data_IF_671324540354
#
_entry.id   IF_671324540354
#
_cell.length_a   1.000
_cell.length_b   1.000
_cell.length_c   1.000
_cell.angle_alpha   90.00
_cell.angle_beta   90.00
_cell.angle_gamma   90.00
#
_symmetry.space_group_name_H-M   'P 1'
#
loop_
_entity.id
_entity.type
_entity.pdbx_description
1 polymer ?
#
# COMPACT_ATOMS: atom_id res chain seq x y z
N UNK A 1 -10.63 15.33 -12.98
CA UNK A 1 -10.88 13.94 -13.22
C UNK A 1 -11.36 12.90 -12.50
N UNK A 2 -12.18 12.92 -11.85
CA UNK A 2 -12.41 12.13 -10.39
C UNK A 2 -11.82 10.21 -10.52
N UNK A 3 -11.62 9.52 -9.33
CA UNK A 3 -10.75 7.99 -10.02
C UNK A 3 -12.40 7.40 -10.56
N UNK A 4 -13.36 7.89 -10.44
CA UNK A 4 -14.37 6.83 -10.72
C UNK A 4 -14.56 7.10 -12.18
N UNK A 5 -15.13 8.16 -12.47
CA UNK A 5 -15.27 8.62 -14.10
C UNK A 5 -13.59 9.03 -14.83
N UNK A 6 -13.46 7.56 -15.29
CA UNK A 6 -12.37 7.55 -16.15
C UNK A 6 -12.62 6.45 -17.48
N UNK A 7 -12.22 6.81 -18.70
CA UNK A 7 -12.34 5.44 -19.45
C UNK A 7 -10.80 4.45 -19.17
N UNK A 8 -10.87 3.48 -19.90
CA UNK A 8 -10.36 2.52 -19.43
C UNK A 8 -10.80 0.84 -18.13
N UNK A 9 -10.30 0.23 -18.07
CA UNK A 9 -10.62 -1.34 -17.55
C UNK A 9 -9.88 -1.23 -16.31
N UNK A 10 -11.11 -2.23 -15.32
CA UNK A 10 -10.51 -2.57 -13.83
C UNK A 10 -10.62 -4.19 -14.02
N UNK A 11 -9.92 -4.80 -13.51
CA UNK A 11 -9.89 -6.40 -13.52
C UNK A 11 -10.61 -6.08 -12.13
N UNK A 12 -11.68 -6.86 -11.74
CA UNK A 12 -12.96 -7.55 -10.62
C UNK A 12 -12.77 -8.83 -10.82
N UNK A 13 -12.76 -9.71 -9.74
CA UNK A 13 -13.63 -11.00 -9.61
C UNK A 13 -13.27 -11.84 -11.12
N UNK A 14 -12.44 -11.85 -11.50
CA UNK A 14 -11.94 -12.39 -12.98
C UNK A 14 -12.31 -12.17 -14.02
N UNK A 15 -12.93 -10.61 -13.83
CA UNK A 15 -13.32 -10.35 -15.76
C UNK A 15 -12.82 -8.75 -15.64
N UNK A 16 -12.57 -8.19 -17.03
CA UNK A 16 -12.55 -6.63 -16.86
C UNK A 16 -13.77 -6.20 -17.54
N UNK A 17 -13.92 -4.80 -16.88
CA UNK A 17 -15.05 -3.81 -16.67
C UNK A 17 -14.66 -2.87 -17.16
N UNK A 18 -15.37 -2.47 -17.73
CA UNK A 18 -15.42 -1.04 -18.07
C UNK A 18 -15.01 -0.55 -16.79
N UNK A 19 -13.94 0.70 -16.72
CA UNK A 19 -13.81 1.12 -15.34
C UNK A 19 -14.89 2.37 -14.51
N UNK A 20 -16.04 2.32 -15.04
CA UNK A 20 -16.93 2.92 -14.39
C UNK A 20 -18.52 2.31 -13.87
N UNK A 21 -17.98 0.65 -14.36
CA UNK A 21 -18.78 -0.12 -13.95
C UNK A 21 -18.40 -0.97 -12.81
N UNK A 22 -16.91 -0.90 -12.18
CA UNK A 22 -16.06 -1.41 -11.36
C UNK A 22 -16.99 -0.98 -9.81
N UNK A 23 -18.14 -1.48 -9.86
CA UNK A 23 -19.20 -0.95 -8.65
C UNK A 23 -19.54 -1.90 -7.57
N UNK A 24 -19.82 -1.68 -6.43
CA UNK A 24 -20.32 -2.66 -5.16
C UNK A 24 -21.00 -1.72 -4.84
N UNK A 25 -22.02 -2.28 -4.05
CA UNK A 25 -22.94 -2.21 -3.03
C UNK A 25 -22.60 -1.07 -1.96
N UNK A 26 -23.40 -0.34 -1.48
CA UNK A 26 -22.71 0.85 -0.33
C UNK A 26 -22.96 -0.02 1.08
N UNK A 27 -23.36 -1.37 1.24
CA UNK A 27 -23.49 -2.36 1.78
C UNK A 27 -22.24 -3.38 1.93
N UNK A 28 -21.42 -3.00 1.46
CA UNK A 28 -20.50 -4.09 1.39
C UNK A 28 -19.48 -3.59 2.86
N UNK A 29 -19.02 -5.53 3.15
CA UNK A 29 -19.18 -5.19 4.44
C UNK A 29 -17.32 -4.45 4.70
N UNK A 30 -16.58 -4.61 4.30
CA UNK A 30 -15.33 -4.13 4.08
C UNK A 30 -15.22 -2.19 4.06
N UNK A 31 -16.63 -1.58 3.73
CA UNK A 31 -16.67 -0.13 3.49
C UNK A 31 -17.05 0.00 4.93
N UNK A 32 -17.82 -0.63 5.83
CA UNK A 32 -18.51 -0.52 6.98
C UNK A 32 -17.14 -0.71 8.18
N UNK A 33 -16.82 -2.09 7.98
CA UNK A 33 -15.58 -2.29 9.62
C UNK A 33 -14.17 -2.63 8.76
N UNK A 34 -13.54 -2.05 7.71
CA UNK A 34 -12.82 -2.25 7.49
C UNK A 34 -11.64 -3.52 6.79
N UNK A 35 -12.54 -4.04 7.45
CA UNK A 35 -11.73 -5.47 7.13
C UNK A 35 -11.17 -6.22 5.97
N UNK A 36 -10.38 -5.60 4.78
CA UNK A 36 -9.89 -5.68 3.66
C UNK A 36 -8.15 -5.28 3.36
N UNK A 37 -7.40 -6.25 2.43
CA UNK A 37 -6.19 -5.89 2.33
C UNK A 37 -5.90 -5.20 0.92
N UNK A 38 -4.58 -5.06 0.87
CA UNK A 38 -4.30 -4.09 -0.49
C UNK A 38 -3.06 -4.20 -0.73
N UNK A 39 -2.63 -3.62 -1.82
CA UNK A 39 -0.85 -3.66 -2.27
C UNK A 39 -1.58 -2.13 -3.06
N UNK A 40 0.15 -1.98 -3.09
CA UNK A 40 0.31 -0.56 -3.87
C UNK A 40 1.64 -0.85 -5.07
N UNK A 41 1.46 -0.69 -5.87
CA UNK A 41 2.72 -1.53 -6.74
C UNK A 41 3.32 -0.34 -7.78
N UNK A 42 4.58 -0.40 -8.27
CA UNK A 42 4.41 0.90 -9.47
C UNK A 42 5.05 0.14 -10.44
N UNK A 43 4.22 0.28 -11.97
CA UNK A 43 5.56 0.15 -13.02
C UNK A 43 6.25 1.42 -13.54
N UNK A 44 7.29 0.71 -14.22
CA UNK A 44 8.07 2.54 -14.75
C UNK A 44 8.45 1.68 -15.98
N UNK A 45 8.36 2.87 -17.33
CA UNK A 45 8.76 2.90 -18.11
C UNK A 45 10.20 2.49 -18.36
N UNK A 46 11.11 1.48 -19.18
CA UNK A 46 12.55 1.02 -19.35
C UNK A 46 12.63 0.94 -20.74
N UNK A 47 13.74 0.43 -21.07
CA UNK A 47 14.24 0.23 -22.49
C UNK A 47 13.73 -0.82 -23.02
N UNK A 48 12.61 -1.85 -22.02
CA UNK A 48 12.19 -2.60 -22.67
C UNK A 48 10.85 -2.95 -22.85
N UNK A 49 10.46 -1.63 -22.44
CA UNK A 49 8.65 -1.10 -22.01
C UNK A 49 8.41 -0.88 -20.60
N UNK A 50 7.16 -0.87 -20.34
CA UNK A 50 6.73 -0.79 -18.86
C UNK A 50 7.10 -2.43 -18.39
N UNK A 51 7.44 -1.86 -16.84
CA UNK A 51 8.37 -3.33 -16.00
C UNK A 51 7.31 -3.05 -14.86
N UNK A 52 6.68 -3.56 -14.10
CA UNK A 52 6.77 -3.74 -12.82
C UNK A 52 7.33 -4.47 -11.48
N UNK A 53 7.85 -3.42 -11.21
CA UNK A 53 9.01 -3.42 -9.81
C UNK A 53 8.22 -4.29 -8.67
N UNK A 54 9.74 -5.51 -8.96
CA UNK A 54 8.50 -6.38 -7.61
C UNK A 54 7.54 -7.26 -7.66
N UNK A 55 6.94 -7.23 -8.47
CA UNK A 55 5.47 -7.73 -8.63
C UNK A 55 5.29 -9.00 -8.08
N UNK A 56 6.35 -9.87 -7.67
CA UNK A 56 5.74 -10.99 -6.82
C UNK A 56 6.11 -10.79 -5.56
N UNK A 57 6.81 -9.90 -5.39
CA UNK A 57 7.10 -9.53 -3.51
C UNK A 57 5.76 -8.99 -3.47
N UNK A 58 5.21 -8.15 -3.84
CA UNK A 58 3.65 -7.23 -3.48
C UNK A 58 2.88 -8.63 -3.55
N UNK A 59 2.77 -9.41 -4.42
CA UNK A 59 1.58 -10.04 -4.52
C UNK A 59 1.68 -10.71 -3.18
N UNK A 60 2.96 -11.72 -3.06
CA UNK A 60 3.22 -12.45 -1.32
C UNK A 60 2.89 -11.81 -0.59
N UNK A 61 2.90 -10.43 -0.32
CA UNK A 61 3.00 -10.17 0.68
C UNK A 61 0.93 -9.62 1.02
N UNK A 62 0.29 -9.11 -0.35
CA UNK A 62 -1.12 -9.18 -0.78
C UNK A 62 -1.57 -10.81 0.39
N UNK A 63 -1.17 -12.04 0.19
CA UNK A 63 -1.60 -13.05 -0.02
C UNK A 63 -1.29 -13.07 1.43
N UNK A 64 -0.24 -12.56 2.18
CA UNK A 64 0.24 -13.31 3.61
C UNK A 64 -0.86 -11.74 4.30
N UNK A 65 -1.29 -11.04 3.70
CA UNK A 65 -2.01 -9.66 4.79
C UNK A 65 -3.68 -10.65 4.71
N UNK A 66 -4.11 -11.25 3.56
CA UNK A 66 -5.12 -11.30 3.82
C UNK A 66 -5.16 -13.08 4.67
N UNK A 67 -4.00 -13.98 4.68
CA UNK A 67 -4.07 -14.68 5.33
C UNK A 67 -3.63 -14.43 7.17
N UNK A 68 -3.39 -13.47 7.39
CA UNK A 68 -3.49 -12.36 8.79
C UNK A 68 -4.62 -12.03 9.40
N UNK A 69 -5.55 -11.69 7.96
CA UNK A 69 -7.01 -11.36 8.15
C UNK A 69 -8.16 -12.95 7.94
N UNK A 70 -7.29 -13.88 7.99
CA UNK A 70 -8.00 -15.25 7.95
C UNK A 70 -9.41 -14.96 6.32
N UNK A 71 -8.86 -13.88 5.60
CA UNK A 71 -9.33 -14.34 4.43
C UNK A 71 -9.00 -15.15 3.13
N UNK A 72 -10.03 -15.70 2.65
CA UNK A 72 -9.92 -16.85 1.39
C UNK A 72 -9.87 -16.34 0.12
N UNK A 73 -9.14 -15.93 -0.62
CA UNK A 73 -8.59 -15.29 -1.49
C UNK A 73 -8.99 -16.34 -2.80
N UNK A 74 -9.87 -16.61 -3.41
CA UNK A 74 -10.78 -17.22 -4.21
C UNK A 74 -9.65 -16.87 -5.83
N UNK A 75 -8.30 -16.97 -5.63
CA UNK A 75 -7.62 -16.69 -6.92
C UNK A 75 -6.24 -17.11 -6.57
N UNK A 76 -5.12 -17.63 -7.36
CA UNK A 76 -3.81 -17.86 -7.20
C UNK A 76 -2.75 -16.74 -7.68
N UNK A 77 -1.97 -16.86 -6.75
CA UNK A 77 -0.96 -16.12 -7.15
C UNK A 77 -0.43 -14.95 -8.50
N UNK A 78 -0.42 -16.29 -9.65
CA UNK A 78 0.13 -16.34 -10.77
C UNK A 78 -0.96 -15.62 -11.37
N UNK A 79 -3.08 -15.99 -11.24
CA UNK A 79 -3.68 -15.41 -11.67
C UNK A 79 -4.07 -13.43 -11.65
N UNK A 80 -3.05 -13.13 -10.11
CA UNK A 80 -3.17 -12.11 -9.81
C UNK A 80 -2.22 -11.51 -10.31
N UNK A 81 -0.94 -12.11 -10.13
CA UNK A 81 0.52 -11.46 -11.23
C UNK A 81 -0.17 -11.33 -13.17
N UNK A 82 -0.34 -12.33 -13.30
CA UNK A 82 -1.29 -11.88 -14.64
C UNK A 82 -1.80 -10.74 -14.99
N UNK A 83 -2.76 -10.82 -14.16
CA UNK A 83 -4.39 -9.35 -13.90
C UNK A 83 -3.43 -8.15 -13.98
N UNK A 84 -2.71 -7.99 -12.93
CA UNK A 84 -1.61 -6.62 -12.78
C UNK A 84 -0.73 -6.40 -14.10
N UNK A 85 -0.13 -7.37 -15.14
CA UNK A 85 0.34 -6.95 -15.83
C UNK A 85 -0.24 -6.65 -17.09
N UNK A 86 -1.31 -7.26 -16.86
CA UNK A 86 -2.99 -6.79 -18.31
C UNK A 86 -3.50 -5.99 -17.72
N UNK A 87 -3.09 -5.08 -16.95
CA UNK A 87 -3.91 -4.01 -16.56
C UNK A 87 -3.00 -2.48 -17.01
N UNK A 88 -1.57 -2.82 -16.79
CA UNK A 88 -0.45 -1.96 -18.13
C UNK A 88 -1.51 -2.04 -19.43
N UNK A 89 -1.37 -3.17 -19.97
CA UNK A 89 -1.31 -3.55 -21.16
C UNK A 89 -2.67 -2.84 -22.23
N UNK A 90 -3.95 -3.18 -21.14
CA UNK A 90 -5.12 -3.06 -21.34
C UNK A 90 -5.69 -1.45 -21.47
N UNK A 91 -4.91 -0.71 -20.51
CA UNK A 91 -5.14 0.55 -20.84
C UNK A 91 -4.08 1.65 -20.81
N UNK A 92 -3.46 0.86 -21.63
CA UNK A 92 -2.21 1.50 -22.59
C UNK A 92 -1.19 2.43 -21.92
N UNK A 93 -0.56 2.09 -20.37
CA UNK A 93 0.05 2.73 -19.14
C UNK A 93 1.78 2.12 -19.89
N UNK A 94 2.69 3.73 -19.86
CA UNK A 94 4.31 3.12 -19.89
C UNK A 94 4.74 3.25 -18.57
N UNK A 95 3.92 3.98 -17.54
CA UNK A 95 4.32 4.57 -16.04
C UNK A 95 3.09 4.19 -15.12
N UNK A 96 2.91 3.73 -14.21
CA UNK A 96 1.48 3.63 -13.29
C UNK A 96 1.57 3.10 -12.01
N UNK A 97 0.89 3.48 -11.29
CA UNK A 97 0.57 2.98 -10.04
C UNK A 97 -0.46 1.82 -10.32
N UNK A 98 -0.10 0.56 -9.48
CA UNK A 98 -1.31 -0.20 -9.56
C UNK A 98 -1.82 -0.96 -7.99
N UNK A 99 -2.77 -0.83 -7.89
CA UNK A 99 -3.63 -1.03 -6.52
C UNK A 99 -4.38 -2.43 -6.77
N UNK A 100 -3.67 -3.21 -6.16
CA UNK A 100 -4.58 -4.44 -5.90
C UNK A 100 -5.49 -4.46 -4.71
N UNK A 101 -6.89 -5.27 -4.28
CA UNK A 101 -7.49 -5.13 -2.84
C UNK A 101 -8.02 -6.42 -3.50
N UNK A 102 -8.37 -6.96 -1.88
CA UNK A 102 -9.01 -7.87 -1.27
C UNK A 102 -9.79 -7.47 -0.86
N UNK A 103 -11.34 -7.94 -0.30
CA UNK A 103 -12.38 -7.20 0.35
C UNK A 103 -13.71 -8.14 0.30
N UNK A 104 -14.39 -8.09 1.52
CA UNK A 104 -15.22 -8.80 1.89
C UNK A 104 -16.86 -8.00 0.98
N UNK A 105 -17.61 -8.91 0.71
CA UNK A 105 -18.83 -8.47 0.13
C UNK A 105 -20.10 -7.93 0.39
N UNK A 106 -20.90 -7.94 0.15
CA UNK A 106 -22.24 -7.34 0.71
C UNK A 106 -23.36 -8.83 1.40
N UNK A 107 -22.93 -9.73 1.26
CA UNK A 107 -23.66 -11.04 1.46
C UNK A 107 -24.51 -10.74 2.93
N UNK A 108 -23.78 -10.10 4.27
CA UNK A 108 -24.26 -9.73 5.06
C UNK A 108 -23.74 -8.64 6.31
N UNK A 109 -24.04 -8.31 7.12
CA UNK A 109 -23.83 -6.96 8.07
C UNK A 109 -23.01 -6.93 9.37
N UNK A 110 -23.24 -8.35 9.53
CA UNK A 110 -23.58 -8.79 10.88
C UNK A 110 -21.37 -8.53 10.97
N UNK A 111 -21.19 -8.88 12.21
CA UNK A 111 -19.08 -8.87 12.29
C UNK A 111 -18.97 -9.97 12.19
N UNK A 112 -19.38 -11.31 12.02
CA UNK A 112 -19.11 -12.57 11.35
C UNK A 112 -19.19 -12.55 10.37
N UNK A 113 -17.83 -12.88 9.77
CA UNK A 113 -17.20 -13.44 8.28
C UNK A 113 -18.05 -13.97 7.67
N UNK A 114 -17.94 -15.46 8.15
CA UNK A 114 -18.08 -16.75 7.70
C UNK A 114 -18.77 -17.15 6.66
N UNK A 115 -19.67 -16.14 6.18
CA UNK A 115 -20.64 -16.32 4.86
C UNK A 115 -20.37 -15.06 3.96
N UNK A 116 -19.19 -14.26 3.79
CA UNK A 116 -18.71 -12.99 2.98
C UNK A 116 -17.70 -13.95 1.97
N UNK A 117 -18.51 -13.33 1.02
CA UNK A 117 -17.56 -13.71 -0.19
C UNK A 117 -16.32 -12.61 -0.01
N UNK A 118 -15.35 -13.19 -0.57
CA UNK A 118 -14.03 -12.29 -0.73
C UNK A 118 -14.09 -11.96 -2.29
N UNK A 119 -13.86 -10.93 -2.76
CA UNK A 119 -13.58 -10.18 -3.87
C UNK A 119 -12.59 -9.76 -3.96
N UNK A 120 -11.88 -9.75 -5.07
CA UNK A 120 -10.86 -9.49 -5.72
C UNK A 120 -10.55 -8.19 -7.02
N UNK A 121 -9.87 -6.94 -6.71
CA UNK A 121 -9.73 -6.35 -7.73
C UNK A 121 -8.25 -5.53 -8.08
N UNK A 122 -7.79 -5.37 -9.47
CA UNK A 122 -6.69 -4.84 -9.48
C UNK A 122 -7.05 -3.79 -10.56
N UNK A 123 -6.98 -2.06 -10.12
CA UNK A 123 -6.72 -0.84 -10.77
C UNK A 123 -5.44 -0.67 -11.65
N UNK A 124 -5.19 -0.15 -12.14
CA UNK A 124 -3.51 0.84 -12.42
C UNK A 124 -4.13 1.97 -13.53
N UNK A 125 -3.30 3.29 -12.98
CA UNK A 125 -3.23 4.41 -13.69
C UNK A 125 -2.05 4.84 -13.10
N UNK A 126 -1.70 6.38 -14.08
CA UNK A 126 -0.80 7.15 -13.73
C UNK A 126 -0.76 7.70 -12.77
N UNK A 127 0.34 7.47 -12.09
CA UNK A 127 0.64 8.54 -10.91
C UNK A 127 2.15 9.36 -10.84
N UNK A 128 1.99 10.24 -10.74
CA UNK A 128 3.61 10.78 -10.24
C UNK A 128 3.96 11.13 -9.14
N UNK A 129 5.66 11.49 -9.03
CA UNK A 129 6.12 11.74 -7.68
C UNK A 129 4.59 12.08 -6.44
N UNK A 130 4.90 11.20 -5.34
CA UNK A 130 3.75 11.43 -4.09
C UNK A 130 4.18 12.42 -3.83
N UNK A 131 5.46 12.87 -3.45
CA UNK A 131 5.50 14.26 -2.23
C UNK A 131 5.81 15.06 -3.60
N UNK A 132 5.81 15.12 -4.99
CA UNK A 132 6.14 16.08 -5.87
C UNK A 132 7.62 15.88 -6.41
N UNK A 133 8.00 16.57 -7.81
CA UNK A 133 9.27 15.91 -8.43
C UNK A 133 10.11 17.31 -7.88
N UNK A 134 9.72 18.84 -7.30
CA UNK A 134 10.99 19.17 -6.97
C UNK A 134 11.31 18.81 -5.49
N UNK A 135 10.37 17.85 -4.38
CA UNK A 135 10.81 17.60 -3.07
C UNK A 135 11.55 16.10 -3.15
N UNK A 136 11.79 15.67 -3.90
CA UNK A 136 12.58 14.38 -4.53
C UNK A 136 13.83 14.71 -4.40
N UNK A 137 14.02 16.31 -4.53
CA UNK A 137 15.50 16.46 -4.88
C UNK A 137 15.77 17.44 -3.42
N UNK A 138 14.44 18.18 -3.09
CA UNK A 138 15.18 19.50 -2.24
C UNK A 138 15.05 18.70 -0.46
N UNK A 139 13.89 17.64 -0.58
CA UNK A 139 13.13 16.90 0.13
C UNK A 139 12.61 17.64 1.02
N UNK A 140 11.77 17.20 1.87
CA UNK A 140 10.46 17.69 2.79
C UNK A 140 10.13 18.17 4.11
N UNK A 141 9.86 18.62 4.38
CA UNK A 141 9.35 19.59 5.50
C UNK A 141 8.46 17.98 6.62
N UNK A 142 8.72 17.55 7.46
CA UNK A 142 8.16 16.43 8.48
C UNK A 142 7.69 17.11 9.85
N UNK A 143 6.68 16.68 10.27
CA UNK A 143 6.15 16.84 12.05
C UNK A 143 5.91 15.54 12.78
N UNK A 144 5.94 15.61 13.88
CA UNK A 144 6.30 14.28 14.66
C UNK A 144 4.22 14.62 14.97
N UNK A 145 3.72 13.53 14.79
CA UNK A 145 2.42 13.29 15.24
C UNK A 145 2.12 13.24 16.19
N UNK A 146 0.91 14.00 16.35
CA UNK A 146 0.13 13.77 17.99
C UNK A 146 -0.38 12.47 18.40
N UNK A 147 -0.66 11.43 17.40
CA UNK A 147 -1.43 10.23 17.21
C UNK A 147 0.18 9.33 17.05
N UNK A 148 -0.47 8.61 18.03
CA UNK A 148 0.54 7.03 18.04
C UNK A 148 0.71 6.27 17.03
N UNK A 149 1.26 5.36 16.82
CA UNK A 149 1.46 4.41 15.56
C UNK A 149 0.69 3.18 16.27
N UNK A 150 -0.28 2.72 15.35
CA UNK A 150 -0.73 0.79 15.62
C UNK A 150 -0.14 0.36 16.42
N UNK A 151 -0.78 -0.22 17.43
CA UNK A 151 -0.17 -1.13 18.11
C UNK A 151 -0.20 -2.45 17.96
N UNK A 152 1.18 -3.40 17.69
CA UNK A 152 1.11 -4.71 17.30
C UNK A 152 0.25 -5.53 17.78
N UNK A 153 -0.76 -5.46 18.48
CA UNK A 153 -1.33 -6.05 19.39
C UNK A 153 -3.21 -5.72 19.51
N UNK A 154 -3.00 -4.08 18.91
CA UNK A 154 -4.50 -4.34 18.68
C UNK A 154 -4.88 -4.26 17.19
N UNK A 155 -4.03 -3.53 15.98
CA UNK A 155 -4.05 -4.15 14.59
C UNK A 155 -3.25 -4.75 14.26
N UNK A 156 -3.19 -5.67 12.93
CA UNK A 156 -1.93 -6.98 13.05
C UNK A 156 -1.50 -5.79 11.53
N UNK A 157 -0.07 -5.05 12.45
CA UNK A 157 0.61 -4.56 11.65
C UNK A 157 1.42 -4.70 10.12
N UNK A 158 1.83 -6.23 10.34
CA UNK A 158 1.93 -6.80 8.98
C UNK A 158 1.17 -6.98 8.09
N UNK A 159 -0.20 -6.97 8.39
CA UNK A 159 -1.41 -7.00 7.13
C UNK A 159 -0.99 -5.45 6.61
N UNK A 160 -0.69 -5.44 5.87
CA UNK A 160 -1.14 -3.88 5.27
C UNK A 160 -2.89 -4.20 4.56
N UNK A 161 -3.34 -3.62 5.51
CA UNK A 161 -4.75 -3.85 5.78
C UNK A 161 -5.62 -2.41 5.99
N UNK A 162 -7.06 -2.22 5.13
CA UNK A 162 -7.60 -1.13 4.98
C UNK A 162 -7.75 -0.49 6.03
N UNK A 163 -8.44 -1.00 7.29
CA UNK A 163 -8.52 -0.11 8.55
C UNK A 163 -7.35 0.23 9.23
N UNK A 164 -6.24 -0.27 8.90
CA UNK A 164 -4.93 0.32 9.71
C UNK A 164 -4.72 1.73 9.24
N UNK A 165 -5.19 2.58 7.75
CA UNK A 165 -5.00 3.73 7.21
C UNK A 165 -5.43 4.09 7.93
N UNK A 166 -6.68 4.20 9.05
CA UNK A 166 -7.07 5.39 9.51
C UNK A 166 -5.91 6.51 10.47
N UNK A 167 -5.33 5.66 11.35
CA UNK A 167 -4.56 6.55 12.13
C UNK A 167 -3.33 7.11 10.96
N UNK A 168 -3.13 6.74 9.36
CA UNK A 168 -2.30 7.24 8.90
C UNK A 168 -2.89 8.69 8.43
N UNK A 169 -4.33 8.37 7.78
CA UNK A 169 -4.84 9.39 7.68
C UNK A 169 -4.86 10.85 8.68
N UNK A 170 -5.54 10.51 9.44
CA UNK A 170 -5.37 11.18 11.10
C UNK A 170 -3.97 12.05 11.17
N UNK A 171 -2.92 11.59 10.86
CA UNK A 171 -1.58 11.83 11.61
C UNK A 171 -1.43 12.53 9.50
N UNK A 172 -1.08 12.39 9.02
CA UNK A 172 -0.66 13.65 7.80
C UNK A 172 -1.73 14.40 7.60
N UNK A 173 -3.19 13.93 8.27
CA UNK A 173 -4.39 15.43 8.25
C UNK A 173 -3.55 16.37 8.83
N UNK A 174 -3.32 15.93 10.17
CA UNK A 174 -2.32 16.98 10.96
C UNK A 174 -1.06 17.54 10.67
N UNK A 175 -0.59 16.79 10.15
CA UNK A 175 0.93 17.75 9.82
C UNK A 175 0.30 18.48 8.78
N UNK A 176 0.01 18.14 7.32
CA UNK A 176 -0.46 19.09 6.39
C UNK A 176 -1.55 20.40 6.69
N UNK A 177 -2.39 20.04 7.87
CA UNK A 177 -3.03 21.21 8.62
C UNK A 177 -2.16 22.30 9.76
N UNK A 178 -0.78 21.98 9.36
CA UNK A 178 0.18 23.39 10.00
C UNK A 178 1.61 23.30 9.17
N UNK A 179 1.41 23.16 7.82
CA UNK A 179 2.15 23.31 6.60
C UNK A 179 3.48 22.90 6.55
N UNK A 180 3.44 21.41 7.19
CA UNK A 180 4.41 20.45 7.07
C UNK A 180 3.40 19.53 5.34
N UNK A 181 4.93 18.84 4.95
CA UNK A 181 4.28 17.80 4.04
C UNK A 181 4.08 16.35 4.50
N UNK A 182 4.48 15.92 5.72
CA UNK A 182 4.49 14.38 6.01
C UNK A 182 4.56 14.12 7.65
N UNK A 183 3.88 13.30 8.03
CA UNK A 183 3.83 13.02 9.61
C UNK A 183 4.83 12.19 9.76
N UNK A 184 5.66 12.40 11.16
CA UNK A 184 6.69 11.24 11.45
C UNK A 184 5.80 10.47 12.65
N UNK A 185 5.78 9.03 12.78
CA UNK A 185 4.25 8.46 13.83
C UNK A 185 5.79 7.61 15.34
N UNK A 186 5.32 8.09 16.16
CA UNK A 186 6.29 7.20 17.23
C UNK A 186 5.34 6.02 17.46
N UNK A 187 5.97 5.04 18.02
CA UNK A 187 5.03 3.84 18.62
C UNK A 187 4.58 4.10 19.58
N UNK A 188 4.11 3.33 20.34
CA UNK A 188 3.59 3.43 22.16
C UNK A 188 4.69 3.62 23.05
N UNK A 189 6.05 2.77 22.81
CA UNK A 189 6.76 3.76 23.52
C UNK A 189 7.88 4.76 23.18
N UNK A 190 7.41 5.53 22.45
CA UNK A 190 7.59 6.48 22.08
C UNK A 190 8.80 6.83 21.10
N UNK A 191 9.63 5.94 20.45
CA UNK A 191 10.49 5.38 19.40
C UNK A 191 9.89 5.58 18.26
N UNK A 192 10.70 6.07 17.45
CA UNK A 192 10.26 6.49 15.95
C UNK A 192 10.01 5.03 15.08
N UNK A 193 8.74 5.18 14.84
CA UNK A 193 8.01 4.30 13.56
C UNK A 193 8.45 4.19 12.01
N UNK A 194 7.75 5.23 11.89
CA UNK A 194 7.35 5.05 10.11
C UNK A 194 6.71 6.71 9.96
N UNK A 195 6.78 6.86 8.56
CA UNK A 195 5.90 8.12 8.52
C UNK A 195 4.65 7.60 7.66
N UNK A 196 3.63 8.33 7.52
CA UNK A 196 2.35 8.13 7.20
C UNK A 196 1.72 6.53 6.53
N UNK A 197 2.69 7.01 5.24
CA UNK A 197 2.73 5.67 4.05
C UNK A 197 4.02 5.29 4.07
N UNK A 198 5.34 5.61 4.34
CA UNK A 198 6.42 5.22 4.06
C UNK A 198 7.28 4.94 5.47
N UNK A 199 8.53 3.85 5.20
CA UNK A 199 9.45 3.53 6.20
C UNK A 199 10.23 4.64 6.13
N UNK A 200 11.04 4.72 7.55
CA UNK A 200 12.09 5.81 7.38
C UNK A 200 13.32 5.33 7.77
N UNK A 201 14.05 6.07 7.11
CA UNK A 201 15.73 6.28 7.30
C UNK A 201 16.59 7.32 7.44
N UNK A 202 17.73 7.34 8.41
CA UNK A 202 18.31 8.25 9.23
C UNK A 202 20.20 7.64 8.83
N UNK A 203 20.85 8.70 8.29
CA UNK A 203 22.23 8.61 8.09
C UNK A 203 23.27 9.46 9.32
N UNK A 204 23.81 8.57 9.90
CA UNK A 204 24.57 9.12 10.84
C UNK A 204 26.32 8.59 10.55
N UNK A 205 26.96 9.41 10.72
CA UNK A 205 28.41 9.25 10.91
C UNK A 205 28.82 8.06 9.72
N UNK A 206 28.26 8.22 8.60
CA UNK A 206 28.70 7.41 7.52
C UNK A 206 27.42 6.03 7.42
N UNK A 207 26.73 5.64 8.65
CA UNK A 207 25.20 4.13 8.63
C UNK A 207 24.76 5.02 8.36
N UNK A 208 24.15 3.66 8.31
CA UNK A 208 22.39 4.23 7.74
C UNK A 208 21.84 3.43 8.95
N UNK A 209 20.60 4.24 9.74
CA UNK A 209 19.69 3.30 10.55
C UNK A 209 18.40 3.80 10.06
N UNK A 210 17.40 2.67 10.11
CA UNK A 210 16.26 2.65 10.02
C UNK A 210 15.33 1.53 11.24
N UNK A 211 14.28 2.42 11.95
CA UNK A 211 13.59 1.38 12.88
C UNK A 211 13.43 0.10 12.41
N UNK A 212 13.24 -0.80 13.71
CA UNK A 212 13.21 -2.04 13.60
C UNK A 212 11.83 -2.17 13.13
N UNK A 213 10.90 -2.97 12.55
CA UNK A 213 9.97 -3.03 12.01
C UNK A 213 9.06 -4.09 12.65
N UNK A 214 8.79 -3.10 13.81
CA UNK A 214 7.80 -4.07 15.26
C UNK A 214 6.47 -3.38 14.57
N UNK A 215 6.23 -2.00 15.29
CA UNK A 215 5.00 -1.37 14.63
C UNK A 215 4.88 -1.10 13.16
N UNK A 216 5.76 -0.89 12.40
CA UNK A 216 6.07 -0.53 11.15
C UNK A 216 5.78 -1.37 10.41
N UNK A 217 5.35 -1.28 8.96
CA UNK A 217 5.06 -2.35 7.92
C UNK A 217 6.41 -2.69 7.49
N UNK A 218 6.74 -4.07 7.01
CA UNK A 218 7.69 -4.18 6.39
C UNK A 218 7.63 -4.43 4.99
N UNK A 219 8.52 -2.48 4.61
CA UNK A 219 8.24 -2.67 3.58
C UNK A 219 8.96 -3.05 2.12
N UNK A 220 8.40 -3.44 1.17
CA UNK A 220 9.29 -3.89 0.43
C UNK A 220 10.31 -2.81 -0.60
N UNK A 221 10.30 -1.52 -0.49
CA UNK A 221 10.78 -0.33 -0.91
C UNK A 221 12.36 -0.24 0.67
N UNK A 222 11.59 -0.63 1.43
CA UNK A 222 12.65 -0.17 2.52
C UNK A 222 13.44 -1.69 2.30
N UNK A 223 13.23 -2.94 2.43
CA UNK A 223 14.56 -4.25 2.17
C UNK A 223 15.30 -3.69 0.78
N UNK A 224 14.61 -2.80 -0.28
CA UNK A 224 15.08 -2.68 -1.64
C UNK A 224 16.26 -1.75 -1.24
N UNK A 225 16.25 -0.67 -0.61
CA UNK A 225 16.85 -0.15 -0.35
C UNK A 225 18.38 -0.12 0.84
N UNK A 226 17.83 -1.16 1.60
CA UNK A 226 18.78 -1.83 2.40
C UNK A 226 20.14 -3.23 1.97
N UNK A 227 19.34 -3.60 0.70
CA UNK A 227 20.04 -4.12 -0.07
C UNK A 227 20.91 -3.21 -0.89
N UNK A 228 20.54 -2.61 -1.70
CA UNK A 228 21.39 -1.69 -2.34
C UNK A 228 22.30 -0.71 -1.82
N UNK A 229 22.14 -0.50 -0.35
CA UNK A 229 22.70 0.05 0.36
C UNK A 229 24.07 -0.94 1.04
N UNK A 230 23.79 -2.52 1.54
CA UNK A 230 24.92 -3.12 1.64
C UNK A 230 25.79 -3.41 0.19
N UNK A 231 25.01 -3.69 -1.00
CA UNK A 231 25.74 -4.02 -2.18
C UNK A 231 26.79 -2.10 -2.48
N UNK A 232 26.70 -1.40 -2.03
CA UNK A 232 27.28 -0.10 -2.02
C UNK A 232 28.34 -0.17 -0.89
N UNK A 233 28.42 -1.12 0.46
CA UNK A 233 29.46 -1.26 1.17
C UNK A 233 29.39 0.13 2.27
N UNK A 234 27.27 0.23 2.44
CA UNK A 234 27.22 1.13 3.76
C UNK A 234 26.37 -0.38 5.10
N UNK A 235 26.86 0.43 6.18
CA UNK A 235 26.44 -0.37 7.37
C UNK A 235 24.91 0.00 7.52
N UNK A 236 24.27 -0.90 7.50
CA UNK A 236 22.72 -1.08 7.85
C UNK A 236 22.58 -1.35 9.14
N UNK A 237 21.71 -0.76 10.18
CA UNK A 237 21.64 -0.97 11.49
C UNK A 237 20.18 -1.00 11.52
N UNK A 238 19.09 -1.19 12.13
CA UNK A 238 18.12 -1.83 12.29
C UNK A 238 18.30 -1.63 13.78
#
# INVERSE_FOLDING_TARGET
MTMDDRDGVIWMDGEWLPWREAKVHVLTHTLHYGAGVFEGIRAYNTDKGAAIFKLQEHTDRLFRSAQILMMNVPFTKDELNKAQREAISLNQLDSAYIRTMCFYGSEGMGLRADNLKVHVMVAAWEWGAYLGDENLEKGIRIRTSSYTRNHVNSTMCKAKANGNYINSILALQEALSTGYDEALLLDHEGFVAEGSGENLFIIRNGKIFTPETTSALEGITRETIMIIAKEHGYEVIE
#
